data_IF_984279176304
#
_entry.id   IF_984279176304
#
_cell.length_a   1.000
_cell.length_b   1.000
_cell.length_c   1.000
_cell.angle_alpha   90.00
_cell.angle_beta   90.00
_cell.angle_gamma   90.00
#
_symmetry.space_group_name_H-M   'P 1'
#
loop_
_entity.id
_entity.type
_entity.pdbx_description
1 polymer ?
#
# COMPACT_ATOMS: atom_id res chain seq x y z
N UNK A 1 -35.93 3.02 12.34
CA UNK A 1 -34.98 2.37 11.49
C UNK A 1 -33.58 2.55 11.28
N UNK A 2 -32.74 1.53 11.50
CA UNK A 2 -31.09 2.08 11.02
C UNK A 2 -30.69 1.11 9.92
N UNK A 3 -30.42 2.03 8.51
CA UNK A 3 -30.03 1.38 7.33
C UNK A 3 -28.56 1.32 7.22
N UNK A 4 -27.89 0.74 6.79
CA UNK A 4 -26.38 -0.04 6.56
C UNK A 4 -26.09 -0.33 5.21
N UNK A 5 -25.35 0.42 4.26
CA UNK A 5 -24.66 0.17 2.92
C UNK A 5 -23.32 0.53 2.70
N UNK A 6 -23.04 -0.72 1.95
CA UNK A 6 -22.17 -0.06 1.64
C UNK A 6 -21.41 0.94 0.28
N UNK A 7 -20.55 1.31 0.05
CA UNK A 7 -20.27 1.87 -1.31
C UNK A 7 -18.88 2.71 -1.50
N UNK A 8 -18.62 2.46 -2.12
CA UNK A 8 -17.17 2.81 -2.69
C UNK A 8 -16.48 4.40 -2.93
N UNK A 9 -15.72 5.02 -2.55
CA UNK A 9 -15.75 6.54 -3.42
C UNK A 9 -14.66 6.36 -4.27
N UNK A 10 -15.39 7.17 -5.25
CA UNK A 10 -14.67 7.14 -6.77
C UNK A 10 -14.50 8.55 -7.03
N UNK A 11 -13.61 9.44 -7.21
CA UNK A 11 -12.91 10.35 -7.92
C UNK A 11 -13.91 11.51 -6.52
N UNK A 12 -13.63 11.10 -5.02
CA UNK A 12 -14.04 12.25 -4.12
C UNK A 12 -15.84 11.79 -3.97
N UNK A 13 -16.38 11.58 -5.23
CA UNK A 13 -18.23 11.34 -4.61
C UNK A 13 -18.21 9.82 -3.81
N UNK A 14 -19.15 10.14 -3.18
CA UNK A 14 -19.26 8.23 -2.35
C UNK A 14 -20.62 7.81 -3.60
N UNK A 15 -20.56 6.78 -4.28
CA UNK A 15 -20.93 5.97 -5.00
C UNK A 15 -21.61 4.59 -3.82
N UNK A 16 -22.60 4.23 -3.47
CA UNK A 16 -23.40 3.43 -3.22
C UNK A 16 -24.05 2.20 -3.84
N UNK A 17 -23.57 1.09 -3.69
CA UNK A 17 -23.46 -0.45 -4.20
C UNK A 17 -24.95 -0.39 -4.40
N UNK A 18 -25.88 0.28 -3.77
CA UNK A 18 -27.92 0.17 -4.10
C UNK A 18 -28.08 1.50 -3.58
N UNK A 19 -29.06 1.95 -4.44
CA UNK A 19 -29.78 2.96 -4.54
C UNK A 19 -30.51 2.67 -3.41
N UNK A 20 -30.63 3.85 -2.35
CA UNK A 20 -31.57 3.96 -0.85
C UNK A 20 -32.57 5.18 -1.33
N UNK A 21 -33.66 4.85 -1.18
CA UNK A 21 -34.64 5.40 -1.46
C UNK A 21 -34.80 6.23 0.16
N UNK A 22 -33.87 6.93 0.26
CA UNK A 22 -34.00 7.80 1.39
C UNK A 22 -35.42 9.25 1.09
N UNK A 23 -35.97 9.31 2.11
CA UNK A 23 -37.19 10.78 1.84
C UNK A 23 -36.16 11.88 1.76
N UNK A 24 -36.39 12.87 1.17
CA UNK A 24 -35.70 14.12 0.63
C UNK A 24 -35.70 15.00 2.27
N UNK A 25 -34.06 15.52 1.96
CA UNK A 25 -33.85 16.01 3.58
C UNK A 25 -33.09 14.75 4.28
N UNK A 26 -33.05 13.87 4.48
CA UNK A 26 -32.42 13.02 5.43
C UNK A 26 -31.08 13.34 5.42
N UNK A 27 -30.61 12.84 7.11
CA UNK A 27 -29.41 13.52 7.53
C UNK A 27 -28.48 11.85 8.06
N UNK A 28 -27.39 11.79 7.18
CA UNK A 28 -27.16 10.27 7.33
C UNK A 28 -25.47 10.74 7.60
N UNK A 29 -25.00 9.80 8.83
CA UNK A 29 -23.66 9.18 8.84
C UNK A 29 -23.02 8.54 8.38
N UNK A 30 -22.01 8.91 7.95
CA UNK A 30 -21.21 8.34 6.64
C UNK A 30 -19.79 8.45 7.81
N UNK A 31 -19.79 6.51 7.80
CA UNK A 31 -17.64 5.93 7.81
C UNK A 31 -17.18 5.93 6.91
N UNK A 32 -16.19 6.60 6.58
CA UNK A 32 -14.97 6.34 5.45
C UNK A 32 -14.25 5.54 5.80
N UNK A 33 -14.10 4.30 5.92
CA UNK A 33 -12.36 3.58 6.19
C UNK A 33 -11.83 3.25 4.78
N UNK A 34 -10.45 3.80 5.14
CA UNK A 34 -9.68 3.13 3.52
C UNK A 34 -9.44 1.90 3.56
N UNK A 35 -9.30 2.11 2.35
CA UNK A 35 -8.88 0.64 1.70
C UNK A 35 -7.55 1.01 1.62
N UNK A 36 -6.59 -0.43 1.77
CA UNK A 36 -5.74 -0.19 2.70
C UNK A 36 -4.22 -0.88 1.07
N UNK A 37 -5.10 0.08 0.30
CA UNK A 37 -4.15 0.02 -1.39
C UNK A 37 -2.48 -0.04 -1.20
N UNK A 38 -2.72 1.15 -0.31
CA UNK A 38 -0.94 1.40 0.09
C UNK A 38 -0.02 0.57 0.69
N UNK A 39 -0.43 0.09 2.06
CA UNK A 39 0.05 -1.19 2.65
C UNK A 39 -0.06 -2.62 1.89
N UNK A 40 -0.61 -2.80 1.14
CA UNK A 40 -0.74 -4.24 0.36
C UNK A 40 0.28 -3.91 -0.70
N UNK A 41 0.62 -2.88 -1.74
CA UNK A 41 1.77 -2.13 -2.66
C UNK A 41 2.91 -2.89 -1.91
N UNK A 42 3.03 -2.00 -0.62
CA UNK A 42 4.54 -1.75 0.01
C UNK A 42 4.96 -3.03 0.48
N UNK A 43 4.01 -3.97 0.99
CA UNK A 43 4.38 -5.30 1.78
C UNK A 43 4.83 -6.29 0.73
N UNK A 44 3.82 -5.99 -0.76
CA UNK A 44 4.27 -7.02 -2.14
C UNK A 44 5.96 -6.19 -2.58
N UNK A 45 6.41 -5.37 -2.50
CA UNK A 45 7.06 -4.50 -2.94
C UNK A 45 8.36 -4.57 -1.59
N UNK A 46 7.90 -4.95 -0.32
CA UNK A 46 9.28 -5.88 0.03
C UNK A 46 8.97 -6.94 0.29
N UNK A 47 8.43 -7.95 -0.13
CA UNK A 47 8.25 -9.36 -0.06
C UNK A 47 9.46 -9.50 -1.20
N UNK A 48 9.17 -8.56 -2.68
CA UNK A 48 9.87 -9.52 -3.60
C UNK A 48 11.37 -8.59 -3.26
N UNK A 49 11.69 -8.03 -2.74
CA UNK A 49 12.96 -7.44 -2.39
C UNK A 49 13.73 -8.78 -1.77
N UNK A 50 12.99 -8.53 -0.29
CA UNK A 50 13.33 -9.85 0.23
C UNK A 50 13.72 -11.21 -0.81
N UNK A 51 12.97 -12.10 -1.66
CA UNK A 51 13.37 -13.09 -2.46
C UNK A 51 14.19 -12.64 -3.14
N UNK A 52 14.45 -10.88 -3.64
CA UNK A 52 15.58 -11.14 -4.46
C UNK A 52 16.39 -11.45 -3.67
N UNK A 53 17.20 -10.84 -2.80
CA UNK A 53 18.06 -11.09 -1.68
C UNK A 53 18.58 -12.37 -1.44
N UNK A 54 17.70 -13.01 -1.12
CA UNK A 54 17.20 -14.81 -1.04
C UNK A 54 18.05 -15.25 -2.10
N UNK A 55 17.84 -15.56 -3.54
CA UNK A 55 18.05 -15.56 -4.40
C UNK A 55 19.62 -15.23 -5.03
N UNK A 56 19.88 -13.76 -5.43
CA UNK A 56 21.04 -13.59 -5.05
C UNK A 56 21.58 -12.93 -4.20
N UNK A 57 22.21 -13.57 -3.51
CA UNK A 57 23.06 -13.35 -2.26
C UNK A 57 24.86 -12.53 -2.53
N UNK A 58 24.35 -11.65 -2.10
CA UNK A 58 25.91 -10.51 -2.33
C UNK A 58 26.47 -11.20 -1.85
N UNK A 59 27.40 -11.66 -2.39
CA UNK A 59 29.04 -12.34 -1.76
C UNK A 59 29.77 -11.21 -1.86
N UNK A 60 29.56 -10.16 -1.34
CA UNK A 60 31.06 -9.07 -1.21
C UNK A 60 32.26 -9.58 -0.12
N UNK A 61 32.32 -11.10 -0.51
CA UNK A 61 33.72 -11.15 0.20
C UNK A 61 34.28 -10.69 1.42
N UNK A 62 33.21 -10.80 2.23
CA UNK A 62 33.66 -10.17 3.84
C UNK A 62 34.58 -8.69 3.95
N UNK A 63 35.18 -8.46 2.04
CA UNK A 63 35.85 -7.77 2.06
C UNK A 63 35.44 -6.30 2.38
N UNK A 64 36.17 -5.61 3.51
CA UNK A 64 35.71 -4.10 3.91
C UNK A 64 37.12 -4.19 3.51
N UNK A 65 36.98 -2.98 2.52
CA UNK A 65 38.23 -2.53 1.97
C UNK A 65 38.44 -0.74 2.07
N UNK A 66 39.95 -0.95 2.76
CA UNK A 66 39.58 0.81 3.23
C UNK A 66 39.85 1.78 2.15
N UNK A 67 39.72 2.77 2.45
CA UNK A 67 39.63 3.80 1.05
C UNK A 67 40.59 3.94 0.77
N UNK A 68 41.56 3.47 0.65
CA UNK A 68 43.21 2.96 -0.18
C UNK A 68 43.09 1.89 -0.83
N UNK A 69 42.63 1.15 -0.57
CA UNK A 69 42.16 0.05 -1.50
C UNK A 69 41.42 0.57 -2.34
N UNK A 70 40.50 1.18 -2.11
CA UNK A 70 39.43 1.30 -3.19
C UNK A 70 40.02 2.14 -4.29
N UNK A 71 41.09 3.27 -4.15
CA UNK A 71 41.38 3.80 -4.87
C UNK A 71 42.94 3.53 -6.02
N UNK A 72 43.18 1.47 -5.10
CA UNK A 72 44.84 1.30 -6.23
C UNK A 72 43.55 0.33 -7.78
N UNK A 73 42.52 0.60 -7.99
CA UNK A 73 42.64 0.12 -9.42
C UNK A 73 43.33 0.91 -10.77
N UNK A 74 44.23 0.38 -11.01
CA UNK A 74 44.86 0.39 -12.37
C UNK A 74 44.29 -0.54 -13.01
#
# INVERSE_FOLDING_TARGET
MKMETLGTVVAGALRLDKQLELPDQSRVRVAVEPLDSCQSRFRAGLESWKAFCEEHPVHAGGKRYSRDELHERR
#
